data_IF_824499416167
#
_entry.id   IF_824499416167
#
_cell.length_a   1.000
_cell.length_b   1.000
_cell.length_c   1.000
_cell.angle_alpha   90.00
_cell.angle_beta   90.00
_cell.angle_gamma   90.00
#
_symmetry.space_group_name_H-M   'P 1'
#
loop_
_entity.id
_entity.type
_entity.pdbx_description
1 polymer ?
#
# COMPACT_ATOMS: atom_id res chain seq x y z
N UNK A 1 44.62 5.01 53.94
CA UNK A 1 44.35 3.95 54.70
C UNK A 1 45.14 4.09 55.90
N UNK A 2 45.65 4.20 56.86
CA UNK A 2 46.59 4.45 57.72
C UNK A 2 46.91 2.97 58.30
N UNK A 3 47.95 2.29 57.75
CA UNK A 3 48.17 1.31 58.12
C UNK A 3 48.36 0.71 60.00
N UNK A 4 48.35 1.88 60.48
CA UNK A 4 48.06 1.88 61.88
C UNK A 4 46.54 1.88 62.65
N UNK A 5 44.92 1.81 61.51
CA UNK A 5 44.53 1.32 62.99
C UNK A 5 43.72 0.19 62.73
N UNK A 6 43.47 -0.30 64.02
CA UNK A 6 43.30 -1.62 64.64
C UNK A 6 41.84 -1.78 63.97
N UNK A 7 41.75 -2.11 62.98
CA UNK A 7 39.87 -2.48 63.17
C UNK A 7 39.25 -4.09 63.67
N UNK A 8 40.17 -3.96 64.40
CA UNK A 8 39.50 -5.14 65.79
C UNK A 8 39.36 -4.70 66.87
N UNK A 9 39.65 -4.12 67.34
CA UNK A 9 39.60 -3.32 69.06
C UNK A 9 38.66 -2.24 69.14
N UNK A 10 38.58 -1.60 67.62
CA UNK A 10 37.82 -0.54 67.67
C UNK A 10 36.27 -0.46 68.00
N UNK A 11 35.96 0.93 68.96
CA UNK A 11 34.12 0.68 69.44
C UNK A 11 33.81 0.87 67.70
N UNK A 12 32.65 0.36 67.87
CA UNK A 12 31.79 0.93 66.35
C UNK A 12 31.12 2.15 66.88
N UNK A 13 31.02 3.33 65.92
CA UNK A 13 30.63 5.03 65.69
C UNK A 13 29.55 4.62 64.25
N UNK A 14 28.40 4.57 64.63
CA UNK A 14 27.48 5.13 63.99
C UNK A 14 27.05 6.81 63.77
N UNK A 15 26.67 7.31 62.36
CA UNK A 15 25.98 8.58 62.22
C UNK A 15 24.65 8.48 61.35
N UNK A 16 23.74 9.79 61.47
CA UNK A 16 23.15 10.07 60.33
C UNK A 16 23.57 11.10 60.21
N UNK A 17 23.34 11.95 58.75
CA UNK A 17 23.44 12.85 58.77
C UNK A 17 22.59 13.26 57.17
N UNK A 18 23.51 14.49 56.48
CA UNK A 18 22.78 14.85 55.28
C UNK A 18 24.10 14.85 54.57
N UNK A 19 23.58 14.77 52.99
CA UNK A 19 24.67 15.08 51.99
C UNK A 19 24.67 16.08 51.88
N UNK A 20 25.65 16.68 51.90
CA UNK A 20 25.97 18.36 51.04
C UNK A 20 26.93 18.69 49.45
N UNK A 21 27.34 17.59 49.02
CA UNK A 21 28.20 17.31 48.24
C UNK A 21 28.45 16.32 47.38
N UNK A 22 28.32 15.97 45.86
CA UNK A 22 28.38 15.05 45.28
C UNK A 22 29.46 15.00 44.35
N UNK A 23 29.94 16.33 43.99
CA UNK A 23 30.85 15.86 43.13
C UNK A 23 32.11 16.01 43.34
N UNK A 24 32.38 14.45 43.45
CA UNK A 24 33.47 13.79 43.45
C UNK A 24 34.56 13.82 42.54
N UNK A 25 35.55 14.69 42.86
CA UNK A 25 36.69 14.74 41.87
C UNK A 25 37.39 13.24 41.28
N UNK A 26 37.02 12.51 42.14
CA UNK A 26 37.71 11.43 41.97
C UNK A 26 36.88 10.33 41.01
N UNK A 27 35.75 10.79 41.35
CA UNK A 27 34.21 9.78 40.08
C UNK A 27 34.86 8.20 41.04
N UNK A 28 34.50 8.04 42.47
CA UNK A 28 34.54 6.72 43.10
C UNK A 28 33.22 7.05 44.15
N UNK A 29 32.19 7.65 43.65
CA UNK A 29 30.81 8.10 44.51
C UNK A 29 30.69 8.15 45.32
N UNK A 30 32.16 9.45 45.98
CA UNK A 30 31.74 9.55 46.98
C UNK A 30 31.19 10.84 47.49
N UNK A 31 30.66 10.92 48.67
CA UNK A 31 29.73 12.15 49.00
C UNK A 31 30.10 12.78 50.46
N UNK A 32 29.84 14.33 50.30
CA UNK A 32 30.09 14.82 51.39
C UNK A 32 29.13 14.74 52.35
N UNK A 33 29.34 14.31 53.62
CA UNK A 33 28.10 14.07 54.83
C UNK A 33 28.18 14.88 56.10
N UNK A 34 27.57 15.67 56.43
CA UNK A 34 27.41 16.81 57.77
C UNK A 34 26.61 16.01 58.76
N UNK A 35 27.36 14.99 59.41
CA UNK A 35 26.79 13.94 60.21
C UNK A 35 26.74 15.03 61.89
N UNK A 36 25.00 14.33 62.26
CA UNK A 36 24.84 15.16 63.57
C UNK A 36 25.11 14.75 64.68
N UNK A 37 25.38 15.39 65.46
CA UNK A 37 25.96 15.81 66.75
C UNK A 37 27.92 15.29 66.30
N UNK A 38 28.27 15.52 65.57
CA UNK A 38 29.73 15.28 64.92
C UNK A 38 30.04 16.87 64.46
N UNK A 39 29.39 17.16 63.77
CA UNK A 39 29.54 18.92 62.76
C UNK A 39 28.63 19.59 63.38
N UNK A 40 29.23 21.23 63.41
CA UNK A 40 28.29 21.85 63.74
C UNK A 40 27.28 21.90 62.41
N UNK A 41 26.55 23.05 62.42
CA UNK A 41 25.38 23.49 61.32
C UNK A 41 26.34 25.21 61.03
N UNK A 42 27.06 25.43 61.45
CA UNK A 42 27.60 26.45 61.23
C UNK A 42 28.96 26.36 60.26
N UNK A 43 28.66 27.04 59.10
CA UNK A 43 29.67 26.42 57.81
C UNK A 43 30.51 27.37 58.01
N UNK A 44 30.93 28.61 58.85
CA UNK A 44 31.71 29.52 59.38
C UNK A 44 32.54 28.73 60.28
N UNK A 45 32.30 27.69 60.30
CA UNK A 45 33.61 26.33 61.39
C UNK A 45 33.70 25.27 60.40
N UNK A 46 32.77 25.10 59.91
CA UNK A 46 33.45 23.88 59.21
C UNK A 46 32.83 24.14 57.66
N UNK A 47 33.11 24.65 56.98
CA UNK A 47 32.70 24.94 55.00
C UNK A 47 32.12 23.97 54.70
N UNK A 48 31.10 23.13 53.68
CA UNK A 48 31.16 22.02 53.31
C UNK A 48 32.06 21.25 52.02
N UNK A 49 33.13 22.11 51.54
CA UNK A 49 34.31 21.41 50.98
C UNK A 49 35.55 20.68 52.14
N UNK A 50 35.17 21.03 53.90
CA UNK A 50 36.46 20.55 54.87
C UNK A 50 35.37 18.97 55.07
N UNK A 51 34.64 19.06 54.76
CA UNK A 51 33.78 17.63 55.28
C UNK A 51 34.31 16.80 54.39
N UNK A 52 35.19 15.45 55.37
CA UNK A 52 35.95 14.14 54.68
C UNK A 52 34.13 13.70 53.87
N UNK A 53 35.18 13.14 52.73
CA UNK A 53 34.54 12.12 51.38
C UNK A 53 34.42 10.93 52.49
N UNK A 54 32.94 10.70 52.36
CA UNK A 54 33.09 9.68 52.79
C UNK A 54 32.25 8.64 52.05
N UNK A 55 33.42 7.19 51.75
CA UNK A 55 32.40 6.06 50.59
C UNK A 55 31.35 5.59 50.58
N UNK A 56 30.04 5.06 49.45
CA UNK A 56 29.06 4.55 49.71
C UNK A 56 29.42 2.83 49.19
N UNK A 57 28.79 2.18 50.70
CA UNK A 57 28.53 0.70 50.44
C UNK A 57 27.45 0.25 49.79
N UNK A 58 28.18 -0.52 49.00
CA UNK A 58 27.04 -0.88 47.61
C UNK A 58 26.51 -2.01 48.16
N UNK A 59 25.51 -2.87 47.60
CA UNK A 59 25.00 -3.99 47.91
C UNK A 59 25.49 -4.99 47.10
N UNK A 60 25.68 -6.39 47.79
CA UNK A 60 26.40 -7.28 47.50
C UNK A 60 25.67 -7.52 46.46
N UNK A 61 24.91 -7.00 45.47
CA UNK A 61 24.53 -7.35 43.77
C UNK A 61 25.27 -6.46 42.78
N UNK A 62 26.09 -5.58 43.40
CA UNK A 62 27.16 -5.30 42.83
C UNK A 62 28.25 -5.17 43.37
N UNK A 63 29.44 -5.88 42.29
CA UNK A 63 30.84 -6.15 42.48
C UNK A 63 31.66 -5.78 43.26
N UNK A 64 31.55 -4.26 42.33
CA UNK A 64 32.23 -3.02 42.79
C UNK A 64 33.53 -3.06 42.59
N UNK A 65 34.58 -3.41 40.90
CA UNK A 65 35.04 -4.08 40.95
C UNK A 65 35.77 -4.13 39.34
N UNK A 66 36.42 -3.96 38.59
CA UNK A 66 36.68 -3.99 37.09
C UNK A 66 35.92 -3.28 36.50
N UNK A 67 34.89 -2.42 37.04
CA UNK A 67 33.76 -1.61 36.05
C UNK A 67 32.41 -2.54 36.01
N UNK A 68 32.53 -4.03 36.88
CA UNK A 68 31.71 -4.78 36.82
C UNK A 68 30.53 -4.15 38.17
N UNK A 69 29.38 -4.16 38.08
CA UNK A 69 28.51 -3.28 39.06
C UNK A 69 27.55 -2.46 38.80
N UNK A 70 27.07 -2.02 39.69
CA UNK A 70 26.72 -0.66 39.26
C UNK A 70 27.00 0.60 39.99
N UNK A 71 26.45 2.15 39.63
CA UNK A 71 26.76 3.34 39.76
C UNK A 71 26.69 3.51 41.26
N UNK A 72 28.16 4.04 42.25
CA UNK A 72 27.56 4.21 43.84
C UNK A 72 26.73 5.90 43.05
N UNK A 73 26.95 6.80 42.21
CA UNK A 73 25.99 7.92 42.21
C UNK A 73 24.09 7.94 42.59
N UNK A 74 23.86 8.48 43.10
CA UNK A 74 21.50 8.71 42.43
C UNK A 74 21.30 9.06 44.43
N UNK A 75 22.37 9.24 44.99
CA UNK A 75 22.25 10.22 46.08
C UNK A 75 22.19 11.32 46.23
N UNK A 76 21.35 12.25 46.24
CA UNK A 76 21.01 13.84 46.09
C UNK A 76 21.16 14.47 47.20
N UNK A 77 22.15 16.33 46.77
CA UNK A 77 22.28 17.24 47.80
C UNK A 77 21.03 17.10 48.80
N UNK A 78 21.17 17.30 50.31
CA UNK A 78 20.06 17.02 51.01
C UNK A 78 19.52 15.93 51.54
N UNK A 79 19.64 14.71 50.55
CA UNK A 79 19.58 13.43 51.26
C UNK A 79 20.07 12.65 52.83
N UNK A 80 19.39 12.75 53.63
CA UNK A 80 19.26 11.55 54.75
C UNK A 80 20.40 10.40 54.47
N UNK A 81 20.84 10.12 55.26
CA UNK A 81 21.78 8.65 55.21
C UNK A 81 22.23 8.27 56.67
N UNK A 82 22.46 7.45 56.58
CA UNK A 82 23.09 6.40 57.94
C UNK A 82 24.32 5.56 57.54
N UNK A 83 25.04 5.78 58.31
CA UNK A 83 26.71 5.24 58.00
C UNK A 83 27.33 5.10 59.50
N UNK A 84 28.59 5.22 59.11
CA UNK A 84 29.48 4.71 60.23
C UNK A 84 31.31 5.21 59.87
N UNK A 85 31.58 5.34 60.67
CA UNK A 85 32.91 5.90 60.79
C UNK A 85 34.30 4.43 61.32
N UNK A 86 34.37 4.29 59.65
CA UNK A 86 35.56 2.81 59.76
C UNK A 86 36.84 3.07 60.73
N UNK A 87 37.11 4.24 61.41
CA UNK A 87 38.28 4.39 62.72
C UNK A 87 37.70 4.95 63.51
N UNK A 88 36.76 4.67 63.66
CA UNK A 88 36.10 4.22 65.47
C UNK A 88 35.27 6.07 65.86
N UNK A 89 36.03 5.88 66.92
CA UNK A 89 35.53 7.24 67.74
C UNK A 89 36.31 8.66 67.57
N UNK A 90 37.34 8.24 66.26
CA UNK A 90 38.01 9.43 66.05
C UNK A 90 37.39 10.39 64.59
N UNK A 91 36.09 9.47 64.10
CA UNK A 91 35.49 10.15 63.08
C UNK A 91 35.85 10.64 62.09
N UNK A 92 36.90 10.56 61.46
CA UNK A 92 37.63 11.03 60.34
C UNK A 92 37.49 9.98 59.07
N UNK A 93 37.01 8.98 58.90
CA UNK A 93 37.01 7.70 57.84
C UNK A 93 35.68 7.35 57.83
N UNK A 94 34.50 8.34 57.09
CA UNK A 94 32.64 7.96 56.95
C UNK A 94 32.64 6.89 55.99
N UNK A 95 31.83 5.77 56.21
CA UNK A 95 31.07 5.26 55.27
C UNK A 95 29.65 5.60 55.00
N UNK A 96 28.82 5.66 53.95
CA UNK A 96 27.19 5.57 54.17
C UNK A 96 27.00 3.83 53.71
N UNK A 97 26.04 3.30 54.81
CA UNK A 97 25.80 2.51 54.39
C UNK A 97 24.28 2.13 53.55
N UNK A 98 23.51 3.64 53.72
CA UNK A 98 22.44 3.88 52.98
C UNK A 98 21.69 5.30 53.00
N UNK A 99 20.51 5.30 52.48
CA UNK A 99 19.62 6.76 52.78
C UNK A 99 18.39 6.17 53.03
N UNK A 100 17.79 7.34 54.06
CA UNK A 100 16.34 7.17 54.68
C UNK A 100 15.50 8.31 54.00
N UNK A 101 14.59 7.80 53.41
CA UNK A 101 13.55 8.12 53.03
C UNK A 101 12.43 8.69 54.41
N UNK A 102 12.12 10.33 54.19
CA UNK A 102 11.07 10.63 55.02
C UNK A 102 10.40 11.55 54.43
N UNK A 103 9.87 12.59 55.29
CA UNK A 103 9.55 13.96 54.63
C UNK A 103 10.47 15.23 54.56
N UNK A 104 11.13 15.15 53.72
CA UNK A 104 12.15 16.08 53.84
C UNK A 104 11.54 17.73 54.08
N UNK A 105 11.72 18.28 55.09
CA UNK A 105 11.69 19.91 55.08
C UNK A 105 12.39 20.68 54.38
N UNK A 106 12.38 22.06 53.41
CA UNK A 106 13.40 22.83 53.06
C UNK A 106 13.81 23.06 54.14
N UNK A 107 15.43 23.18 54.15
CA UNK A 107 16.25 23.77 55.30
C UNK A 107 16.81 25.11 54.51
N UNK A 108 17.04 25.45 55.85
CA UNK A 108 17.96 27.33 55.10
C UNK A 108 20.00 26.38 54.43
N UNK A 109 19.45 27.28 53.24
CA UNK A 109 20.74 26.69 52.50
C UNK A 109 22.12 27.26 53.15
N UNK A 110 21.81 28.29 53.75
CA UNK A 110 23.20 28.73 54.26
C UNK A 110 23.79 28.23 55.83
N UNK A 111 22.79 27.48 56.29
CA UNK A 111 23.31 26.43 56.94
C UNK A 111 23.49 24.98 56.64
N UNK A 112 24.39 24.50 57.55
CA UNK A 112 24.35 23.06 57.50
C UNK A 112 23.62 22.04 57.50
N UNK A 113 23.61 20.62 56.91
CA UNK A 113 22.43 19.66 57.33
C UNK A 113 21.38 20.38 56.45
N UNK A 114 21.34 20.99 54.99
CA UNK A 114 20.29 21.12 53.85
C UNK A 114 21.46 21.21 52.53
N UNK A 115 20.71 20.96 51.61
CA UNK A 115 21.20 21.47 50.19
C UNK A 115 21.96 22.92 50.07
N UNK A 116 22.82 22.69 49.84
CA UNK A 116 23.83 24.05 50.01
C UNK A 116 22.91 25.14 48.59
N UNK A 117 22.88 24.21 47.25
CA UNK A 117 22.13 24.52 46.42
C UNK A 117 20.55 25.04 46.05
N UNK A 118 19.94 24.27 47.69
CA UNK A 118 19.02 24.89 47.68
C UNK A 118 17.72 24.69 46.90
N UNK A 119 18.19 23.07 46.24
CA UNK A 119 17.34 22.84 44.67
C UNK A 119 16.14 21.76 45.77
N UNK A 120 16.82 20.65 46.63
CA UNK A 120 15.97 19.52 47.48
C UNK A 120 16.25 20.33 48.70
N UNK A 121 14.64 19.45 49.27
CA UNK A 121 13.69 18.86 48.55
C UNK A 121 13.45 19.74 47.32
N UNK A 122 12.43 18.86 46.26
CA UNK A 122 11.90 20.05 45.24
C UNK A 122 10.44 20.56 45.66
N UNK A 123 9.68 19.81 46.02
CA UNK A 123 8.57 19.80 46.77
C UNK A 123 8.71 19.43 48.71
N UNK A 124 8.62 20.43 49.44
CA UNK A 124 8.80 20.17 50.51
C UNK A 124 7.69 19.74 51.23
N UNK A 125 6.90 19.90 50.72
CA UNK A 125 5.58 18.86 51.85
C UNK A 125 5.44 17.54 50.72
N UNK A 126 6.22 17.40 50.57
CA UNK A 126 5.83 15.72 49.97
C UNK A 126 6.79 14.94 50.41
N UNK A 127 5.98 13.74 50.27
CA UNK A 127 7.14 12.38 50.87
C UNK A 127 7.89 12.23 49.98
N UNK A 128 9.37 11.72 50.67
CA UNK A 128 10.64 11.38 49.31
C UNK A 128 10.28 10.49 48.57
N UNK A 129 9.51 9.50 48.72
CA UNK A 129 8.74 8.21 47.63
C UNK A 129 8.45 8.74 46.31
N UNK A 130 8.84 8.10 45.63
CA UNK A 130 8.34 8.35 43.83
C UNK A 130 7.00 8.73 44.52
N UNK A 131 6.17 9.54 43.59
CA UNK A 131 4.85 9.53 43.97
C UNK A 131 3.72 8.61 43.00
N UNK A 132 4.50 7.91 41.82
CA UNK A 132 4.16 6.66 41.09
C UNK A 132 4.07 5.68 41.96
N UNK A 133 4.45 5.10 43.12
CA UNK A 133 4.37 4.26 44.05
C UNK A 133 3.02 4.59 45.31
N UNK A 134 2.59 5.49 45.41
CA UNK A 134 1.75 5.91 45.99
C UNK A 134 0.53 6.70 45.72
N UNK A 135 -0.76 7.06 45.96
CA UNK A 135 -1.77 7.85 46.55
C UNK A 135 -1.60 8.88 45.13
N UNK A 136 -0.89 9.75 45.28
CA UNK A 136 -0.66 10.72 44.04
C UNK A 136 0.22 10.16 43.02
N UNK A 137 0.28 9.04 42.54
CA UNK A 137 0.61 8.50 41.34
C UNK A 137 -0.03 9.61 39.64
N UNK A 138 -1.33 9.33 39.61
CA UNK A 138 -1.92 10.85 38.53
C UNK A 138 -0.87 11.79 38.49
N UNK A 139 -0.39 12.24 39.49
CA UNK A 139 0.18 13.57 39.82
C UNK A 139 1.87 13.50 39.07
N UNK A 140 1.89 12.08 38.90
CA UNK A 140 3.54 11.67 38.40
C UNK A 140 3.80 12.36 37.06
N UNK A 141 4.82 12.71 36.67
CA UNK A 141 5.30 13.23 35.63
C UNK A 141 5.62 12.14 34.47
N UNK A 142 5.67 10.66 35.30
CA UNK A 142 5.78 9.59 33.55
C UNK A 142 4.05 9.57 33.59
N UNK A 143 2.67 9.78 34.68
CA UNK A 143 1.53 9.10 34.18
C UNK A 143 1.06 10.37 33.25
N UNK A 144 1.10 12.03 33.77
CA UNK A 144 0.67 13.08 33.08
C UNK A 144 1.55 13.21 31.24
N UNK A 145 2.23 12.80 31.59
CA UNK A 145 2.72 12.78 30.37
C UNK A 145 2.59 11.74 29.25
N UNK A 146 2.27 10.43 30.06
CA UNK A 146 1.09 9.30 28.94
C UNK A 146 -0.05 9.49 29.22
N UNK A 147 -0.52 10.16 29.96
CA UNK A 147 -2.16 10.84 29.78
C UNK A 147 -2.10 11.39 28.25
N UNK A 148 -1.49 12.63 27.93
CA UNK A 148 -0.88 13.90 26.94
C UNK A 148 -1.27 13.21 25.72
N UNK A 149 -0.05 11.85 25.52
CA UNK A 149 0.30 11.05 24.35
C UNK A 149 -0.60 10.35 24.24
N UNK A 150 -2.00 10.19 24.96
CA UNK A 150 -2.80 9.05 23.98
C UNK A 150 -3.39 9.20 22.58
N UNK A 151 -3.36 8.05 21.83
CA UNK A 151 -3.31 8.29 20.69
C UNK A 151 -4.58 7.57 20.07
N UNK A 152 -5.74 8.24 19.71
CA UNK A 152 -7.21 7.84 19.22
C UNK A 152 -7.46 7.83 17.58
N UNK A 153 -8.61 7.30 17.26
CA UNK A 153 -9.40 7.52 16.26
C UNK A 153 -8.34 7.23 15.06
N UNK A 154 -7.59 6.11 14.96
CA UNK A 154 -6.63 5.96 14.46
C UNK A 154 -7.33 5.21 12.83
N UNK A 155 -7.54 5.57 12.18
CA UNK A 155 -8.40 4.83 11.07
C UNK A 155 -7.91 3.88 10.38
N UNK A 156 -9.22 2.70 10.05
CA UNK A 156 -8.41 1.54 9.50
C UNK A 156 -8.82 1.27 7.94
N UNK A 157 -8.40 1.22 7.39
CA UNK A 157 -8.39 0.74 5.98
C UNK A 157 -9.66 -0.03 5.78
N UNK A 158 -10.36 0.79 4.22
CA UNK A 158 -11.79 -0.43 3.52
C UNK A 158 -11.65 -0.38 2.26
N UNK A 159 -12.33 -1.39 1.99
CA UNK A 159 -12.77 -1.77 0.28
C UNK A 159 -13.27 -0.22 -0.11
N UNK A 160 -13.19 0.22 -1.98
CA UNK A 160 -13.41 0.71 -2.49
C UNK A 160 -14.99 0.19 -3.14
N UNK A 161 -16.24 1.07 -3.39
CA UNK A 161 -16.85 0.20 -4.62
C UNK A 161 -16.80 0.77 -6.55
N UNK A 162 -17.00 0.09 -6.71
CA UNK A 162 -16.96 -0.60 -7.95
C UNK A 162 -17.59 -0.72 -8.81
N UNK A 163 -19.20 -0.29 -8.41
CA UNK A 163 -20.32 -0.35 -8.66
C UNK A 163 -20.46 -0.42 -10.33
N UNK A 164 -19.42 0.16 -10.96
CA UNK A 164 -19.22 0.34 -12.93
C UNK A 164 -19.61 -1.56 -13.38
N UNK A 165 -19.04 -2.31 -12.70
CA UNK A 165 -18.46 -3.62 -13.29
C UNK A 165 -18.84 -4.66 -11.94
N UNK A 166 -18.99 -4.36 -11.12
CA UNK A 166 -19.60 -5.05 -10.11
C UNK A 166 -20.94 -4.86 -8.85
N UNK A 167 -21.34 -5.76 -8.52
CA UNK A 167 -22.46 -5.57 -7.53
C UNK A 167 -21.56 -5.26 -6.65
N UNK A 168 -22.62 -4.24 -5.66
CA UNK A 168 -21.74 -3.36 -4.21
C UNK A 168 -22.38 -4.32 -3.10
N UNK A 169 -21.76 -4.53 -2.31
CA UNK A 169 -21.58 -5.27 -0.88
C UNK A 169 -22.29 -4.23 0.34
N UNK A 170 -23.06 -5.10 1.24
CA UNK A 170 -23.89 -4.14 1.73
C UNK A 170 -22.88 -2.98 2.55
N UNK A 171 -23.47 -2.02 2.69
CA UNK A 171 -22.83 -0.34 3.13
C UNK A 171 -22.04 -0.53 4.44
N UNK A 172 -22.38 -1.28 5.30
CA UNK A 172 -21.65 -1.86 6.31
C UNK A 172 -20.06 -2.40 6.11
N UNK A 173 -19.74 -3.15 4.93
CA UNK A 173 -18.86 -3.62 4.33
C UNK A 173 -17.59 -2.61 4.00
N UNK A 174 -18.17 -1.41 3.60
CA UNK A 174 -17.50 0.02 3.29
C UNK A 174 -17.63 0.71 4.49
N UNK A 175 -18.37 0.42 5.51
CA UNK A 175 -18.11 1.54 6.81
C UNK A 175 -16.71 1.95 7.59
N UNK A 176 -16.07 2.81 7.54
CA UNK A 176 -14.74 3.25 8.25
C UNK A 176 -15.04 2.80 9.58
N UNK A 177 -13.65 2.25 10.17
CA UNK A 177 -13.52 2.21 12.00
C UNK A 177 -12.45 2.99 12.28
N UNK A 178 -12.30 2.87 13.45
CA UNK A 178 -11.28 3.24 14.03
C UNK A 178 -10.76 2.30 15.07
N UNK A 179 -9.43 2.93 16.03
CA UNK A 179 -8.99 1.83 16.99
C UNK A 179 -8.07 3.19 17.65
N UNK A 180 -7.84 3.28 18.96
CA UNK A 180 -7.50 4.02 20.03
C UNK A 180 -6.13 3.32 20.89
N UNK A 181 -5.24 3.77 21.30
CA UNK A 181 -4.33 3.27 22.86
C UNK A 181 -5.14 2.71 23.75
N UNK A 182 -4.52 2.35 24.60
CA UNK A 182 -5.21 2.00 26.09
C UNK A 182 -5.44 3.31 26.49
N UNK A 183 -6.87 3.00 27.66
CA UNK A 183 -6.64 4.92 28.39
C UNK A 183 -6.04 4.20 29.68
N UNK A 184 -4.97 5.25 30.31
CA UNK A 184 -4.31 4.41 31.31
C UNK A 184 -4.55 5.08 32.42
N UNK A 185 -5.75 5.81 32.41
CA UNK A 185 -6.83 6.13 33.42
C UNK A 185 -7.46 4.60 33.77
N UNK A 186 -7.69 3.90 33.25
CA UNK A 186 -8.29 2.34 33.28
C UNK A 186 -7.27 1.19 33.90
N UNK A 187 -6.09 2.07 33.52
CA UNK A 187 -5.17 0.56 33.38
C UNK A 187 -4.10 0.61 34.43
N UNK A 188 -4.15 2.09 35.09
CA UNK A 188 -2.73 2.38 36.21
C UNK A 188 -3.54 3.11 37.33
N UNK A 189 -3.27 2.14 38.34
CA UNK A 189 -3.84 2.46 39.37
C UNK A 189 -3.24 1.41 40.96
N UNK A 190 -2.04 2.27 41.19
CA UNK A 190 -1.42 0.93 42.01
C UNK A 190 -1.59 1.57 43.17
N UNK A 191 -1.71 0.39 44.28
CA UNK A 191 -1.76 0.64 45.25
C UNK A 191 -0.41 0.61 46.20
N UNK A 192 -0.08 1.11 47.35
CA UNK A 192 0.70 1.32 47.99
C UNK A 192 1.38 0.26 49.00
N UNK A 193 3.07 -0.20 49.02
CA UNK A 193 3.61 -1.13 49.21
C UNK A 193 3.75 -2.12 47.81
N UNK A 194 2.55 -2.36 46.92
CA UNK A 194 2.69 -2.98 45.87
C UNK A 194 3.24 -2.84 44.58
N UNK A 195 3.68 -1.10 44.62
CA UNK A 195 4.15 -0.67 43.45
C UNK A 195 5.78 -0.64 43.53
N UNK A 196 6.59 -1.61 43.45
CA UNK A 196 8.02 -0.91 42.95
C UNK A 196 8.35 -0.20 41.96
N UNK A 197 8.50 1.51 42.33
CA UNK A 197 8.61 2.54 41.34
C UNK A 197 10.12 2.91 41.92
N UNK A 198 11.13 3.15 40.64
CA UNK A 198 12.30 4.11 40.37
C UNK A 198 12.44 5.04 39.68
N UNK A 199 12.35 6.18 40.47
CA UNK A 199 12.62 7.66 39.62
C UNK A 199 13.65 8.02 39.55
N UNK A 200 14.62 8.47 38.59
CA UNK A 200 15.74 8.87 38.35
C UNK A 200 15.46 10.47 38.47
N UNK A 201 16.83 11.33 38.93
CA UNK A 201 16.59 12.63 39.00
C UNK A 201 16.19 13.35 37.16
N UNK A 202 16.39 12.57 36.43
CA UNK A 202 16.30 13.22 34.98
C UNK A 202 14.36 12.84 34.70
N UNK A 203 14.19 12.09 35.42
CA UNK A 203 12.80 12.00 34.68
C UNK A 203 12.25 10.70 34.50
N UNK A 204 13.36 9.72 34.11
CA UNK A 204 12.75 8.16 33.73
C UNK A 204 12.42 7.26 35.00
N UNK A 205 11.30 6.74 34.81
CA UNK A 205 10.83 6.12 35.43
C UNK A 205 10.68 4.58 35.09
N UNK A 206 10.63 3.69 35.80
CA UNK A 206 10.69 2.33 36.06
C UNK A 206 9.75 1.33 37.01
N UNK A 207 9.22 0.91 37.00
CA UNK A 207 7.74 0.30 37.52
C UNK A 207 7.54 -1.10 37.67
N UNK A 208 7.36 -2.01 38.37
CA UNK A 208 6.91 -2.71 38.53
C UNK A 208 5.98 -3.47 39.79
N UNK A 209 4.78 -3.30 39.12
CA UNK A 209 3.66 -3.16 40.43
C UNK A 209 2.65 -4.80 40.85
N UNK A 210 2.93 -5.35 41.49
CA UNK A 210 2.33 -5.79 42.09
C UNK A 210 0.46 -6.03 42.64
N UNK A 211 0.32 -4.84 42.27
CA UNK A 211 -1.39 -5.15 42.52
C UNK A 211 -2.17 -5.12 42.18
N UNK A 212 -3.42 -5.83 42.86
CA UNK A 212 -4.55 -6.75 42.40
C UNK A 212 -5.00 -6.08 41.81
N UNK A 213 -5.48 -7.42 40.57
CA UNK A 213 -6.31 -6.45 39.00
C UNK A 213 -5.66 -5.32 38.13
N UNK A 214 -4.53 -4.70 38.93
CA UNK A 214 -4.09 -3.54 38.02
C UNK A 214 -2.39 -3.89 38.11
N UNK A 215 -1.88 -5.17 38.30
CA UNK A 215 -0.92 -5.58 37.59
C UNK A 215 -0.01 -4.95 36.26
N UNK A 216 1.13 -3.98 36.85
CA UNK A 216 2.09 -3.58 35.20
C UNK A 216 3.41 -3.64 35.55
N UNK A 217 3.62 -3.34 34.02
CA UNK A 217 5.37 -3.22 34.03
C UNK A 217 4.98 -1.74 33.35
N UNK A 218 6.27 -1.13 33.63
CA UNK A 218 6.76 0.08 33.08
C UNK A 218 7.93 0.29 32.97
N UNK A 219 8.66 0.56 31.83
CA UNK A 219 10.12 1.73 31.27
C UNK A 219 9.94 2.42 30.62
N UNK A 220 10.01 3.61 31.02
CA UNK A 220 9.53 4.69 30.81
C UNK A 220 10.82 5.82 30.53
N UNK A 221 11.19 6.30 29.79
CA UNK A 221 12.04 7.90 29.49
C UNK A 221 11.48 9.54 29.57
N UNK A 222 11.92 10.17 30.12
CA UNK A 222 11.55 11.28 30.08
C UNK A 222 10.69 12.15 29.41
N UNK A 223 11.35 11.96 28.04
CA UNK A 223 10.68 12.67 26.61
C UNK A 223 9.43 11.69 26.66
N UNK A 224 9.18 10.55 27.12
CA UNK A 224 7.30 10.23 26.78
C UNK A 224 7.63 8.92 26.22
N UNK A 225 8.77 8.71 25.85
CA UNK A 225 9.04 7.26 25.17
C UNK A 225 9.02 5.89 26.18
N UNK A 226 8.01 5.13 25.96
CA UNK A 226 7.57 4.32 27.20
C UNK A 226 7.44 3.02 26.19
N UNK A 227 7.73 1.83 27.38
CA UNK A 227 7.05 0.26 26.96
C UNK A 227 6.23 -0.08 28.66
N UNK A 228 5.10 -0.46 27.99
CA UNK A 228 4.34 -0.94 29.38
C UNK A 228 3.44 -2.38 28.98
N UNK A 229 3.24 -2.96 30.06
CA UNK A 229 2.96 -4.31 29.81
C UNK A 229 1.58 -3.86 31.08
N UNK A 230 0.19 -4.14 30.88
CA UNK A 230 -0.57 -4.20 31.73
C UNK A 230 -1.54 -5.16 32.48
N UNK A 231 -2.06 -5.19 33.34
CA UNK A 231 -2.75 -6.79 33.45
C UNK A 231 -3.57 -7.55 32.99
N UNK A 232 -3.78 -6.86 31.46
CA UNK A 232 -4.84 -7.94 30.88
C UNK A 232 -3.56 -8.47 29.76
N UNK A 233 -2.32 -8.56 30.04
CA UNK A 233 -1.51 -8.36 28.83
C UNK A 233 -1.36 -7.69 27.92
N UNK A 234 -1.80 -6.71 27.74
CA UNK A 234 -1.95 -5.74 26.69
C UNK A 234 -0.59 -4.97 26.75
N UNK A 235 -0.04 -4.99 25.60
CA UNK A 235 1.40 -3.86 25.29
C UNK A 235 1.33 -3.16 24.73
N UNK A 236 2.06 -2.16 25.55
CA UNK A 236 2.25 -0.66 24.39
C UNK A 236 3.76 -0.62 23.91
N UNK A 237 3.93 0.12 22.92
CA UNK A 237 5.19 0.05 22.64
C UNK A 237 5.07 1.64 21.77
N UNK A 238 5.35 2.84 23.18
CA UNK A 238 5.12 4.02 22.56
C UNK A 238 6.43 4.77 22.33
N UNK A 239 6.44 5.56 21.18
CA UNK A 239 7.71 6.04 20.70
C UNK A 239 7.34 7.60 20.12
N UNK A 240 7.94 8.51 20.89
CA UNK A 240 7.82 10.03 20.34
C UNK A 240 8.46 10.72 19.30
N UNK A 241 10.14 9.13 19.82
CA UNK A 241 10.77 9.94 18.55
C UNK A 241 11.09 9.11 17.16
N UNK A 242 12.10 8.69 17.04
CA UNK A 242 12.31 7.83 15.49
C UNK A 242 12.48 6.57 16.05
N UNK A 243 11.32 5.52 15.25
CA UNK A 243 12.12 4.38 15.60
C UNK A 243 13.06 3.78 14.93
N UNK A 244 13.54 2.65 15.44
CA UNK A 244 14.79 1.51 14.54
C UNK A 244 14.70 0.41 14.82
N UNK A 245 14.33 -0.61 13.75
CA UNK A 245 14.49 -1.97 13.95
C UNK A 245 15.27 -2.59 13.42
N UNK A 246 16.32 -3.29 14.01
CA UNK A 246 17.59 -4.21 12.84
C UNK A 246 17.34 -4.96 13.78
N UNK A 247 16.86 -5.97 12.44
CA UNK A 247 17.22 -7.78 12.71
C UNK A 247 18.46 -8.19 11.82
N UNK A 248 19.27 -8.74 11.78
CA UNK A 248 20.73 -9.11 11.13
C UNK A 248 20.33 -10.50 10.73
N UNK A 249 19.67 -11.60 11.68
CA UNK A 249 19.57 -12.74 10.91
C UNK A 249 17.66 -12.56 10.52
N UNK A 250 16.73 -13.19 10.69
CA UNK A 250 15.42 -13.78 10.18
C UNK A 250 14.42 -13.33 11.15
N UNK A 251 13.48 -12.40 10.76
CA UNK A 251 12.60 -11.95 11.79
C UNK A 251 11.36 -12.40 10.99
N UNK A 252 10.97 -13.54 12.47
CA UNK A 252 9.39 -14.05 12.30
C UNK A 252 8.25 -13.60 12.81
N UNK A 253 7.03 -12.80 12.26
CA UNK A 253 6.21 -12.38 12.83
C UNK A 253 4.68 -12.85 12.38
N UNK A 254 4.40 -13.49 13.68
CA UNK A 254 2.94 -13.73 13.46
C UNK A 254 1.98 -13.09 14.56
N UNK A 255 1.07 -12.90 13.91
CA UNK A 255 -0.34 -12.46 14.35
C UNK A 255 -1.29 -13.14 14.01
N UNK A 256 -2.15 -13.58 14.91
CA UNK A 256 -2.82 -14.05 15.31
C UNK A 256 -3.99 -13.65 15.27
N UNK A 257 -4.20 -12.55 15.44
CA UNK A 257 -5.52 -11.72 15.33
C UNK A 257 -5.26 -10.57 14.12
N UNK A 258 -6.37 -9.67 13.72
CA UNK A 258 -6.16 -8.56 12.91
C UNK A 258 -4.80 -7.44 12.98
N UNK A 259 -3.74 -7.97 11.99
CA UNK A 259 -3.02 -6.15 11.74
C UNK A 259 -3.60 -4.90 10.96
N UNK A 260 -3.48 -4.29 11.26
CA UNK A 260 -3.94 -2.56 11.37
C UNK A 260 -2.49 -1.87 11.35
N UNK A 261 -2.58 -1.68 9.63
CA UNK A 261 -0.94 -0.42 9.67
C UNK A 261 -1.65 0.52 9.09
N UNK A 262 -1.33 1.96 9.89
CA UNK A 262 -1.69 3.34 9.25
C UNK A 262 -0.21 4.28 9.41
N UNK A 263 0.28 4.42 7.85
CA UNK A 263 1.07 5.17 7.91
C UNK A 263 0.72 6.96 7.55
N UNK A 264 0.86 7.52 8.03
CA UNK A 264 0.23 8.95 7.59
C UNK A 264 1.09 9.87 6.61
N UNK A 265 2.35 9.68 6.94
CA UNK A 265 3.57 9.88 5.48
C UNK A 265 3.63 8.56 4.58
N UNK A 266 4.88 8.96 3.86
CA UNK A 266 5.35 7.93 2.42
C UNK A 266 5.47 6.38 3.19
N UNK A 267 4.99 5.54 2.62
CA UNK A 267 5.21 3.73 3.10
C UNK A 267 5.92 3.22 1.79
N UNK A 268 7.41 3.49 2.11
CA UNK A 268 8.42 2.56 1.37
C UNK A 268 8.49 1.16 1.66
N UNK A 269 8.21 0.29 0.43
CA UNK A 269 8.20 -1.21 1.15
C UNK A 269 9.92 -1.80 -0.30
N UNK A 270 11.24 -1.84 0.54
CA UNK A 270 11.79 -2.45 -0.20
C UNK A 270 12.36 -4.24 -0.15
N UNK A 271 11.79 -4.84 -1.08
CA UNK A 271 12.47 -6.18 -0.80
C UNK A 271 12.79 -6.57 -1.89
N UNK A 272 14.44 -6.95 -1.55
CA UNK A 272 15.48 -7.24 -2.56
C UNK A 272 15.63 -8.48 -2.70
N UNK A 273 14.94 -10.04 -2.36
CA UNK A 273 14.19 -11.05 -3.10
C UNK A 273 13.09 -10.63 -3.58
N UNK A 274 12.52 -12.38 -3.61
CA UNK A 274 11.01 -12.65 -3.62
C UNK A 274 10.68 -11.84 -3.09
N UNK A 275 8.84 -11.63 -3.05
CA UNK A 275 8.02 -10.81 -2.99
C UNK A 275 6.32 -11.42 -2.77
N UNK A 276 6.60 -13.07 -2.16
CA UNK A 276 5.54 -13.73 -1.88
C UNK A 276 4.32 -12.92 -1.03
N UNK A 277 3.56 -12.96 -1.97
CA UNK A 277 1.72 -12.67 -1.62
C UNK A 277 0.54 -13.60 -1.49
N UNK A 278 0.48 -14.47 -0.21
CA UNK A 278 -0.89 -14.67 -0.69
C UNK A 278 -1.87 -14.28 0.46
N UNK A 279 -3.55 -14.07 -0.12
CA UNK A 279 -4.11 -13.88 0.43
C UNK A 279 -5.29 -14.70 0.35
N UNK A 280 -5.93 -15.45 1.15
CA UNK A 280 -7.03 -16.43 1.04
C UNK A 280 -8.32 -16.08 1.26
N UNK A 281 -8.67 -14.46 1.43
CA UNK A 281 -9.74 -14.05 1.69
C UNK A 281 -9.33 -12.98 0.49
N UNK A 282 -10.18 -12.15 0.16
CA UNK A 282 -10.07 -10.54 -1.11
C UNK A 282 -8.96 -9.84 -0.78
N UNK A 283 -8.09 -9.39 -1.81
CA UNK A 283 -7.22 -8.60 -1.91
C UNK A 283 -8.09 -7.41 -2.57
N UNK A 284 -8.04 -5.92 -1.79
CA UNK A 284 -8.28 -4.86 -2.60
C UNK A 284 -7.34 -3.78 -2.02
N UNK A 285 -7.65 -3.19 -3.39
CA UNK A 285 -6.44 -2.00 -3.49
C UNK A 285 -7.31 -0.47 -4.04
N UNK A 286 -7.41 0.71 -2.72
CA UNK A 286 -8.01 1.43 -3.17
C UNK A 286 -7.09 2.74 -3.62
N UNK A 287 -6.21 3.13 -4.61
CA UNK A 287 -5.64 4.18 -4.99
C UNK A 287 -6.47 5.28 -5.33
N UNK A 288 -6.15 6.47 -4.59
CA UNK A 288 -6.71 7.50 -4.77
C UNK A 288 -6.10 9.03 -5.73
N UNK A 289 -4.31 8.32 -5.88
CA UNK A 289 -4.33 8.94 -6.86
C UNK A 289 -3.90 7.74 -8.22
N UNK A 290 -2.70 7.97 -8.40
CA UNK A 290 -2.60 6.80 -9.81
C UNK A 290 -1.65 5.52 -9.49
N UNK A 291 -2.54 4.80 -10.27
CA UNK A 291 -1.03 3.34 -10.72
C UNK A 291 -0.16 3.46 -11.65
N UNK A 292 1.09 3.04 -10.98
CA UNK A 292 2.28 2.81 -12.46
C UNK A 292 2.89 1.21 -11.97
N UNK A 293 2.88 0.29 -12.99
CA UNK A 293 3.23 -1.20 -12.48
C UNK A 293 4.11 -0.86 -13.69
N UNK A 294 5.68 -1.87 -13.44
CA UNK A 294 6.47 -1.98 -14.56
C UNK A 294 7.44 -3.43 -14.11
N UNK A 295 6.91 -4.29 -14.72
CA UNK A 295 7.20 -5.72 -14.82
C UNK A 295 9.11 -5.72 -15.49
N UNK A 296 9.99 -6.40 -15.05
CA UNK A 296 10.92 -6.01 -16.31
C UNK A 296 11.91 -7.05 -17.00
N UNK A 297 10.37 -8.16 -16.65
CA UNK A 297 10.00 -9.69 -17.24
C UNK A 297 8.66 -9.32 -18.14
N UNK A 298 8.02 -10.83 -17.51
CA UNK A 298 7.00 -11.29 -17.90
C UNK A 298 6.13 -11.02 -16.90
N UNK A 299 5.08 -10.69 -17.54
CA UNK A 299 3.30 -10.85 -16.23
C UNK A 299 2.50 -11.50 -17.10
N UNK A 300 2.27 -12.59 -15.98
CA UNK A 300 1.26 -13.68 -16.00
C UNK A 300 0.09 -13.55 -15.17
N UNK A 301 -1.23 -13.96 -15.81
CA UNK A 301 -2.42 -13.29 -14.85
C UNK A 301 -3.45 -14.79 -15.35
N UNK A 302 -3.79 -14.94 -14.34
CA UNK A 302 -5.26 -15.97 -14.80
C UNK A 302 -6.37 -15.94 -13.47
N UNK A 303 -7.19 -15.87 -13.97
CA UNK A 303 -8.63 -15.37 -13.40
C UNK A 303 -9.98 -16.02 -13.66
N UNK A 304 -9.66 -17.07 -12.61
CA UNK A 304 -10.55 -17.96 -12.78
C UNK A 304 -12.74 -17.77 -13.26
N UNK A 305 -12.68 -16.35 -13.15
CA UNK A 305 -14.57 -16.17 -13.10
C UNK A 305 -14.20 -15.07 -14.16
N UNK A 306 -14.75 -14.14 -13.93
CA UNK A 306 -15.02 -12.49 -15.13
C UNK A 306 -13.69 -11.86 -14.44
N UNK A 307 -13.72 -11.03 -15.73
CA UNK A 307 -12.80 -9.88 -16.07
C UNK A 307 -13.42 -8.64 -16.55
N UNK A 308 -13.60 -7.96 -15.49
CA UNK A 308 -14.62 -6.56 -15.84
C UNK A 308 -13.93 -5.47 -15.59
N UNK A 309 -13.72 -4.55 -16.72
CA UNK A 309 -12.77 -3.14 -16.73
C UNK A 309 -13.96 -2.49 -17.08
N UNK A 310 -13.82 -1.12 -16.19
CA UNK A 310 -14.19 0.18 -16.80
C UNK A 310 -12.91 0.85 -16.44
N UNK A 311 -13.18 1.77 -18.06
CA UNK A 311 -11.86 3.14 -18.25
C UNK A 311 -12.66 4.14 -18.67
N UNK A 312 -12.74 5.20 -17.80
CA UNK A 312 -13.51 6.33 -18.10
C UNK A 312 -12.96 7.15 -19.11
N UNK A 313 -11.71 7.34 -19.93
CA UNK A 313 -11.19 7.81 -20.73
C UNK A 313 -10.29 6.75 -21.73
N UNK A 314 -8.89 6.89 -22.11
CA UNK A 314 -8.53 6.04 -23.19
C UNK A 314 -8.22 4.77 -22.15
N UNK A 315 -8.50 3.95 -22.95
CA UNK A 315 -8.00 2.49 -23.05
C UNK A 315 -6.91 1.96 -24.38
N UNK A 316 -5.51 1.97 -23.82
CA UNK A 316 -4.15 2.38 -24.95
C UNK A 316 -3.53 0.66 -25.12
N UNK A 317 -3.64 -0.27 -25.91
CA UNK A 317 -3.33 -0.96 -25.92
C UNK A 317 -1.55 -1.24 -26.76
N UNK A 318 -0.44 -2.07 -26.56
CA UNK A 318 0.36 -2.14 -27.45
C UNK A 318 1.30 -3.08 -27.48
N UNK A 319 1.38 -3.88 -28.51
CA UNK A 319 2.11 -5.17 -28.11
C UNK A 319 3.36 -4.86 -29.43
N UNK A 320 4.33 -4.81 -28.54
CA UNK A 320 5.76 -4.77 -29.54
C UNK A 320 6.04 -5.45 -30.51
N UNK A 321 5.46 -6.98 -30.40
CA UNK A 321 5.41 -7.96 -31.31
C UNK A 321 4.15 -8.88 -31.56
N UNK A 322 4.05 -9.76 -31.63
CA UNK A 322 2.83 -10.37 -31.46
C UNK A 322 1.57 -10.22 -30.66
N UNK A 323 0.24 -10.01 -30.95
CA UNK A 323 -0.75 -10.18 -30.48
C UNK A 323 -1.85 -11.42 -30.64
N UNK A 324 -1.79 -11.91 -29.62
CA UNK A 324 -3.46 -13.16 -29.78
C UNK A 324 -4.31 -13.00 -29.08
N UNK A 325 -5.74 -13.14 -29.46
CA UNK A 325 -6.89 -13.13 -29.08
C UNK A 325 -7.46 -14.27 -29.44
N UNK A 326 -7.73 -15.08 -28.44
CA UNK A 326 -8.73 -16.39 -28.44
C UNK A 326 -10.19 -16.55 -27.84
N UNK A 327 -11.33 -15.99 -28.20
CA UNK A 327 -12.64 -16.10 -27.65
C UNK A 327 -12.96 -17.15 -28.07
N UNK A 328 -13.67 -18.28 -27.07
CA UNK A 328 -14.16 -19.63 -27.13
C UNK A 328 -15.30 -19.16 -27.64
N UNK A 329 -15.89 -18.23 -26.60
CA UNK A 329 -17.65 -17.69 -26.70
C UNK A 329 -17.55 -16.93 -27.77
N UNK A 330 -18.89 -15.99 -27.96
CA UNK A 330 -19.28 -14.82 -28.54
C UNK A 330 -18.31 -13.52 -28.32
N UNK A 331 -17.94 -12.88 -29.25
CA UNK A 331 -17.19 -11.46 -29.29
C UNK A 331 -18.28 -10.46 -29.40
N UNK A 332 -18.87 -9.45 -28.97
CA UNK A 332 -19.60 -8.33 -29.24
C UNK A 332 -18.43 -7.11 -28.96
N UNK A 333 -18.50 -6.33 -30.14
CA UNK A 333 -17.99 -4.98 -30.21
C UNK A 333 -19.26 -4.11 -30.89
N UNK A 334 -19.35 -3.24 -29.50
CA UNK A 334 -19.72 -1.81 -30.12
C UNK A 334 -18.73 -0.23 -29.82
N UNK A 335 -18.54 0.52 -31.32
CA UNK A 335 -18.19 1.67 -31.51
C UNK A 335 -19.20 2.47 -31.83
N UNK A 336 -18.98 3.50 -30.62
CA UNK A 336 -19.84 4.73 -30.61
C UNK A 336 -19.27 5.97 -31.65
N UNK A 337 -18.12 5.79 -31.87
CA UNK A 337 -17.44 6.24 -32.96
C UNK A 337 -16.88 5.86 -34.00
N UNK A 338 -15.75 6.76 -34.57
CA UNK A 338 -15.07 5.27 -35.48
C UNK A 338 -14.31 4.21 -35.28
N UNK A 339 -14.35 3.53 -36.56
CA UNK A 339 -13.50 1.96 -35.98
C UNK A 339 -12.48 2.30 -37.66
N UNK A 340 -11.07 2.35 -36.87
CA UNK A 340 -10.13 2.44 -38.45
C UNK A 340 -9.36 1.11 -38.25
N UNK A 341 -9.26 0.52 -39.08
CA UNK A 341 -7.99 -1.01 -39.37
C UNK A 341 -7.59 -0.41 -40.26
N UNK A 342 -6.24 -0.33 -40.35
CA UNK A 342 -4.70 -0.66 -41.23
C UNK A 342 -3.69 -1.45 -41.05
N UNK A 343 -3.99 -2.59 -41.68
CA UNK A 343 -3.17 -3.21 -41.88
C UNK A 343 -2.24 -3.54 -43.09
N UNK A 344 -0.40 -3.45 -42.55
CA UNK A 344 0.41 -3.27 -43.43
C UNK A 344 0.46 -4.23 -44.81
N UNK A 345 0.66 -5.36 -43.69
CA UNK A 345 0.38 -6.43 -44.56
C UNK A 345 -0.77 -6.97 -44.94
N UNK A 346 -0.84 -8.76 -44.80
CA UNK A 346 -1.94 -9.21 -45.06
C UNK A 346 -3.14 -9.39 -44.08
N UNK A 347 -4.75 -8.98 -44.73
CA UNK A 347 -5.37 -9.01 -43.88
C UNK A 347 -6.46 -10.42 -44.11
N UNK A 348 -6.85 -11.64 -43.32
CA UNK A 348 -7.63 -12.11 -43.79
C UNK A 348 -8.83 -12.58 -42.79
N UNK A 349 -10.09 -12.38 -43.51
CA UNK A 349 -11.11 -12.81 -43.33
C UNK A 349 -12.22 -14.01 -43.30
N UNK A 350 -11.59 -14.94 -42.51
CA UNK A 350 -12.72 -16.38 -42.65
C UNK A 350 -13.77 -15.93 -41.71
N UNK A 351 -14.94 -16.40 -42.45
CA UNK A 351 -16.06 -16.76 -41.78
C UNK A 351 -17.04 -17.76 -42.51
N UNK A 352 -17.22 -18.67 -41.67
CA UNK A 352 -17.62 -20.59 -42.31
C UNK A 352 -19.49 -20.08 -41.69
N UNK A 353 -19.47 -19.40 -41.07
CA UNK A 353 -20.86 -19.06 -41.01
C UNK A 353 -21.51 -17.76 -41.97
N UNK A 354 -22.60 -17.32 -41.51
CA UNK A 354 -23.33 -16.07 -42.43
C UNK A 354 -22.55 -15.31 -42.66
N UNK A 355 -21.88 -14.22 -43.15
CA UNK A 355 -21.35 -12.61 -43.34
C UNK A 355 -22.41 -12.02 -43.57
N UNK A 356 -22.36 -11.15 -42.83
CA UNK A 356 -23.12 -10.10 -43.27
C UNK A 356 -22.36 -8.42 -43.09
N UNK A 357 -22.73 -7.69 -44.14
CA UNK A 357 -21.86 -6.27 -43.96
C UNK A 357 -23.04 -5.54 -44.56
N UNK A 358 -23.54 -4.47 -44.08
CA UNK A 358 -24.59 -3.31 -43.91
C UNK A 358 -23.57 -1.69 -43.96
N UNK A 359 -24.32 -1.09 -44.85
CA UNK A 359 -24.00 0.23 -44.89
C UNK A 359 -25.41 1.03 -45.02
N UNK A 360 -25.24 1.93 -43.77
CA UNK A 360 -26.52 2.93 -44.47
C UNK A 360 -25.85 4.36 -45.38
N UNK A 361 -24.68 4.15 -44.70
CA UNK A 361 -24.14 5.66 -46.12
C UNK A 361 -23.19 4.89 -47.29
N UNK A 362 -22.17 5.40 -47.29
CA UNK A 362 -21.39 5.21 -48.97
C UNK A 362 -20.40 4.36 -47.98
N UNK A 363 -20.65 2.98 -48.91
CA UNK A 363 -20.02 2.06 -48.67
C UNK A 363 -18.89 1.75 -50.04
N UNK A 364 -17.49 1.58 -50.59
CA UNK A 364 -16.38 1.63 -51.34
C UNK A 364 -15.66 0.29 -50.86
N UNK A 365 -15.34 -0.67 -52.28
CA UNK A 365 -14.36 -1.21 -52.08
C UNK A 365 -13.52 -1.00 -53.50
N UNK A 366 -12.02 -0.89 -52.99
CA UNK A 366 -11.03 0.00 -54.02
C UNK A 366 -10.18 -1.44 -53.56
N UNK A 367 -9.64 -1.50 -55.00
CA UNK A 367 -8.34 -2.57 -55.04
C UNK A 367 -7.29 -1.93 -55.99
N UNK A 368 -6.25 -2.31 -55.81
CA UNK A 368 -5.01 -1.41 -56.95
C UNK A 368 -4.23 -2.73 -57.73
N UNK A 369 -4.90 -3.96 -57.19
CA UNK A 369 -4.73 -5.10 -58.18
C UNK A 369 -6.13 -5.96 -58.32
N UNK A 370 -6.14 -7.00 -58.56
CA UNK A 370 -7.25 -8.14 -59.01
C UNK A 370 -8.47 -7.86 -57.64
N UNK A 371 -9.63 -7.61 -58.30
CA UNK A 371 -10.73 -7.73 -57.04
C UNK A 371 -11.04 -8.90 -57.78
N UNK A 372 -11.13 -10.26 -56.67
CA UNK A 372 -11.83 -11.59 -57.14
C UNK A 372 -13.50 -11.78 -56.11
N UNK A 373 -14.40 -11.77 -57.19
CA UNK A 373 -15.70 -12.13 -56.78
C UNK A 373 -16.33 -13.46 -57.41
N UNK A 374 -16.16 -14.47 -56.17
CA UNK A 374 -16.63 -15.73 -56.81
C UNK A 374 -17.75 -16.41 -56.10
N UNK A 375 -18.78 -16.92 -56.38
CA UNK A 375 -20.36 -18.01 -55.59
C UNK A 375 -20.17 -18.81 -56.21
N UNK A 376 -20.03 -19.92 -55.18
CA UNK A 376 -20.79 -21.40 -55.78
C UNK A 376 -22.00 -21.51 -56.36
N UNK A 377 -22.84 -20.71 -56.15
CA UNK A 377 -24.26 -20.30 -56.26
C UNK A 377 -24.09 -18.82 -57.14
N UNK A 378 -25.79 -18.34 -57.05
CA UNK A 378 -25.50 -17.35 -57.62
C UNK A 378 -24.92 -16.56 -57.28
N UNK A 379 -24.14 -15.28 -58.06
CA UNK A 379 -23.74 -13.91 -57.72
C UNK A 379 -24.93 -12.97 -58.16
N UNK A 380 -25.34 -12.31 -57.23
CA UNK A 380 -26.85 -11.33 -57.35
C UNK A 380 -26.44 -10.20 -57.21
N UNK A 381 -27.00 -9.14 -58.21
CA UNK A 381 -26.74 -7.51 -57.75
C UNK A 381 -28.28 -6.82 -57.82
N UNK A 382 -28.37 -5.88 -57.25
CA UNK A 382 -29.85 -5.61 -56.99
C UNK A 382 -29.30 -4.07 -57.19
N UNK A 383 -30.13 -3.09 -57.91
CA UNK A 383 -30.70 -1.67 -57.21
C UNK A 383 -31.99 -1.52 -57.89
N UNK A 384 -32.64 -0.54 -57.16
CA UNK A 384 -33.80 0.25 -57.08
C UNK A 384 -33.38 1.58 -58.18
N UNK A 385 -32.16 1.72 -58.40
CA UNK A 385 -31.67 2.91 -59.33
C UNK A 385 -31.10 2.74 -60.23
N UNK A 386 -30.65 3.23 -61.43
CA UNK A 386 -29.46 2.71 -62.24
C UNK A 386 -28.18 2.05 -61.84
N UNK A 387 -27.58 1.01 -62.84
CA UNK A 387 -26.93 0.64 -62.83
C UNK A 387 -25.75 0.71 -63.92
N UNK A 388 -24.62 1.44 -63.16
CA UNK A 388 -23.57 1.75 -64.16
C UNK A 388 -21.89 1.06 -64.30
N UNK A 389 -21.75 0.48 -65.06
CA UNK A 389 -20.32 0.12 -65.28
C UNK A 389 -19.60 1.21 -65.86
N UNK A 390 -18.05 1.46 -65.49
CA UNK A 390 -17.55 2.19 -66.19
C UNK A 390 -16.07 1.47 -66.37
N UNK A 391 -15.39 1.55 -67.69
CA UNK A 391 -14.04 0.91 -68.10
C UNK A 391 -13.39 1.83 -68.64
N UNK A 392 -12.52 2.41 -68.24
CA UNK A 392 -11.98 2.99 -69.19
C UNK A 392 -10.98 2.27 -70.30
N UNK A 393 -10.39 1.37 -69.87
CA UNK A 393 -10.10 0.42 -71.11
C UNK A 393 -10.91 -1.12 -71.60
N UNK A 394 -10.55 -1.86 -72.10
CA UNK A 394 -11.46 -2.93 -72.59
C UNK A 394 -12.35 -3.53 -71.39
N UNK A 395 -13.80 -3.48 -71.31
CA UNK A 395 -14.68 -4.62 -70.79
C UNK A 395 -14.27 -5.97 -71.50
N UNK A 396 -13.74 -6.62 -71.23
CA UNK A 396 -13.91 -8.69 -71.52
C UNK A 396 -15.31 -9.06 -70.31
N UNK A 397 -15.90 -9.93 -71.14
CA UNK A 397 -17.10 -10.87 -70.72
C UNK A 397 -16.61 -11.88 -71.07
N UNK A 398 -16.61 -12.89 -70.58
CA UNK A 398 -15.62 -14.13 -71.55
C UNK A 398 -17.09 -15.22 -70.51
N UNK A 399 -17.95 -16.04 -71.42
CA UNK A 399 -18.77 -17.06 -70.89
C UNK A 399 -18.86 -18.37 -71.26
N UNK A 400 -17.97 -19.64 -70.66
CA UNK A 400 -18.35 -20.65 -71.55
C UNK A 400 -19.78 -21.31 -71.66
N UNK A 401 -20.81 -20.80 -71.45
CA UNK A 401 -22.42 -21.27 -71.86
C UNK A 401 -22.86 -20.43 -72.04
N UNK A 402 -24.20 -20.42 -72.14
CA UNK A 402 -25.20 -19.53 -72.55
C UNK A 402 -25.22 -18.05 -71.68
N UNK A 403 -24.98 -16.96 -72.67
CA UNK A 403 -25.43 -15.40 -72.17
C UNK A 403 -26.63 -15.41 -72.57
N UNK A 404 -27.84 -15.35 -71.63
CA UNK A 404 -29.12 -15.05 -71.58
C UNK A 404 -29.34 -13.34 -70.86
N UNK A 405 -29.64 -12.36 -71.71
CA UNK A 405 -30.13 -11.11 -71.56
C UNK A 405 -31.54 -11.18 -71.79
N UNK A 406 -32.37 -10.63 -71.01
CA UNK A 406 -34.00 -10.09 -70.68
C UNK A 406 -34.08 -8.36 -70.35
N UNK A 407 -34.60 -8.49 -71.07
CA UNK A 407 -34.37 -6.80 -71.29
C UNK A 407 -36.33 -5.94 -71.81
N UNK A 408 -36.82 -5.88 -70.65
CA UNK A 408 -38.46 -5.33 -70.83
C UNK A 408 -38.45 -4.44 -71.66
N UNK A 409 -37.22 -3.11 -71.27
CA UNK A 409 -37.09 -2.05 -72.22
C UNK A 409 -36.50 -2.19 -73.51
N UNK A 410 -35.89 -1.10 -74.38
CA UNK A 410 -34.99 -0.89 -75.42
C UNK A 410 -34.00 -1.04 -74.69
N UNK A 411 -32.75 -2.00 -75.64
CA UNK A 411 -31.47 -2.09 -75.88
C UNK A 411 -30.88 -1.03 -76.30
N UNK A 412 -29.88 0.02 -75.75
CA UNK A 412 -29.36 0.40 -77.29
C UNK A 412 -27.84 0.35 -77.02
N UNK A 413 -27.27 -0.14 -78.10
CA UNK A 413 -26.07 -0.39 -78.00
C UNK A 413 -25.07 0.64 -79.01
N UNK A 414 -24.43 1.73 -79.02
CA UNK A 414 -23.62 2.90 -78.92
C UNK A 414 -22.00 2.40 -79.27
N UNK A 415 -22.10 1.81 -80.87
CA UNK A 415 -20.28 1.73 -80.23
C UNK A 415 -20.37 2.22 -82.23
N UNK A 416 -18.68 2.80 -82.28
CA UNK A 416 -18.28 2.82 -83.47
C UNK A 416 -18.15 1.52 -84.47
N UNK A 417 -18.23 0.06 -83.84
CA UNK A 417 -18.15 -0.84 -84.46
C UNK A 417 -18.62 -2.01 -83.62
N UNK A 418 -19.62 -3.42 -84.27
CA UNK A 418 -20.11 -3.79 -83.28
C UNK A 418 -19.66 -5.45 -84.38
N UNK A 419 -19.38 -6.49 -83.68
CA UNK A 419 -18.50 -7.49 -84.39
C UNK A 419 -19.25 -8.53 -84.07
N UNK A 420 -19.64 -9.62 -84.69
CA UNK A 420 -20.48 -10.63 -84.69
C UNK A 420 -19.64 -11.79 -85.91
N UNK A 421 -18.99 -12.93 -85.40
CA UNK A 421 -18.60 -13.63 -85.80
C UNK A 421 -19.04 -14.97 -86.21
N UNK A 422 -20.43 -15.14 -85.86
CA UNK A 422 -21.07 -16.33 -86.34
C UNK A 422 -22.59 -15.54 -86.34
N UNK A 423 -23.23 -16.59 -86.17
CA UNK A 423 -25.10 -16.44 -87.20
C UNK A 423 -25.71 -15.86 -85.75
N UNK A 424 -26.27 -14.58 -86.65
CA UNK A 424 -27.74 -13.51 -85.56
C UNK A 424 -28.87 -13.92 -86.01
N UNK A 425 -29.56 -14.80 -84.96
CA UNK A 425 -31.03 -15.13 -85.58
C UNK A 425 -31.90 -13.57 -84.73
N UNK A 426 -32.54 -12.98 -85.49
CA UNK A 426 -33.67 -11.70 -84.91
C UNK A 426 -35.23 -12.57 -85.57
N UNK A 427 -36.12 -12.73 -84.14
CA UNK A 427 -37.02 -12.56 -84.89
C UNK A 427 -37.78 -11.69 -84.40
N UNK A 428 -38.16 -11.03 -85.46
CA UNK A 428 -39.17 -9.92 -85.38
C UNK A 428 -38.53 -9.12 -86.75
N UNK A 429 -38.91 -7.35 -86.79
CA UNK A 429 -38.30 -6.82 -88.00
C UNK A 429 -37.07 -6.19 -87.13
N UNK A 430 -35.74 -6.50 -88.25
CA UNK A 430 -34.88 -5.62 -88.25
C UNK A 430 -35.00 -4.13 -89.46
N UNK A 431 -34.77 -3.44 -89.04
CA UNK A 431 -35.19 -2.41 -89.72
C UNK A 431 -33.12 -1.56 -89.70
N UNK A 432 -32.56 -0.82 -90.83
CA UNK A 432 -31.32 -1.05 -91.42
C UNK A 432 -31.65 0.06 -91.79
N UNK A 433 -31.68 1.75 -90.90
CA UNK A 433 -31.38 3.18 -92.18
C UNK A 433 -30.10 3.56 -92.86
N UNK A 434 -29.65 2.82 -93.29
CA UNK A 434 -28.02 2.73 -93.90
C UNK A 434 -27.88 1.82 -94.73
N UNK A 435 -27.00 1.53 -95.37
CA UNK A 435 -26.64 -0.15 -96.42
C UNK A 435 -25.83 -0.52 -95.40
N UNK A 436 -26.61 -2.05 -96.18
CA UNK A 436 -26.02 -3.64 -95.59
C UNK A 436 -25.06 -3.38 -96.92
N UNK A 437 -23.88 -3.93 -96.59
CA UNK A 437 -22.67 -4.11 -97.43
C UNK A 437 -21.78 -5.09 -97.16
N UNK A 438 -21.59 -6.35 -98.41
CA UNK A 438 -21.11 -7.51 -97.80
C UNK A 438 -19.86 -7.32 -98.53
N UNK A 439 -18.65 -7.92 -97.79
CA UNK A 439 -16.93 -7.74 -98.20
C UNK A 439 -16.55 -8.26 -99.67
N UNK A 440 -17.28 -9.30 -100.03
CA UNK A 440 -17.22 -9.30 -101.77
C UNK A 440 -18.04 -10.11 -102.20
N UNK A 441 -18.89 -10.15 -103.59
CA UNK A 441 -19.59 -9.47 -104.04
C UNK A 441 -20.71 -10.53 -104.13
N UNK A 442 -21.17 -10.77 -103.08
CA UNK A 442 -22.92 -11.30 -102.99
C UNK A 442 -23.80 -11.63 -101.70
N UNK A 443 -24.66 -10.94 -101.43
CA UNK A 443 -25.34 -11.50 -100.29
C UNK A 443 -26.00 -12.47 -101.03
N UNK A 444 -25.97 -13.72 -100.81
CA UNK A 444 -26.59 -14.65 -101.56
C UNK A 444 -27.49 -14.94 -100.43
N UNK A 445 -29.01 -14.82 -100.44
CA UNK A 445 -30.09 -15.13 -99.87
C UNK A 445 -30.53 -16.36 -100.05
N UNK A 446 -29.50 -17.47 -99.88
CA UNK A 446 -29.94 -19.04 -100.18
C UNK A 446 -31.11 -19.21 -100.45
N UNK A 447 -31.79 -19.19 -99.22
CA UNK A 447 -34.19 -19.16 -99.21
C UNK A 447 -34.11 -18.05 -98.28
N UNK A 448 -35.58 -17.69 -98.16
CA UNK A 448 -36.20 -17.03 -97.93
C UNK A 448 -37.91 -18.10 -97.65
N UNK A 449 -38.58 -18.14 -97.00
CA UNK A 449 -39.78 -19.08 -96.79
C UNK A 449 -40.41 -18.10 -95.84
N UNK A 450 -41.73 -17.75 -96.91
CA UNK A 450 -43.03 -17.31 -96.45
C UNK A 450 -43.51 -18.25 -95.82
N UNK A 451 -44.02 -18.48 -94.15
CA UNK A 451 -45.42 -19.19 -94.18
C UNK A 451 -46.51 -18.91 -94.58
N UNK A 452 -46.73 -19.40 -95.84
CA UNK A 452 -48.16 -19.46 -96.22
C UNK A 452 -48.97 -20.12 -95.70
N UNK A 453 -50.24 -19.85 -95.58
CA UNK A 453 -51.52 -20.16 -94.90
C UNK A 453 -51.77 -21.99 -95.10
N UNK A 454 -52.86 -22.48 -94.67
CA UNK A 454 -53.83 -23.73 -94.54
C UNK A 454 -54.32 -24.05 -95.67
N UNK A 455 -53.72 -24.97 -96.81
CA UNK A 455 -54.67 -24.71 -98.15
C UNK A 455 -55.43 -26.05 -97.36
N UNK A 456 -57.28 -26.04 -97.95
CA UNK A 456 -57.80 -27.19 -97.84
C UNK A 456 -57.67 -28.11 -98.25
N UNK A 457 -58.41 -29.41 -98.81
CA UNK A 457 -57.76 -30.56 -99.35
C UNK A 457 -59.09 -30.65 -100.80
N UNK A 458 -58.94 -31.48 -102.16
CA UNK A 458 -59.75 -31.41 -102.76
C UNK A 458 -59.37 -32.49 -104.06
N UNK A 459 -60.50 -33.49 -104.15
CA UNK A 459 -60.79 -35.02 -103.56
C UNK A 459 -60.00 -36.03 -104.73
N UNK A 460 -60.01 -37.31 -104.26
CA UNK A 460 -59.55 -38.78 -104.60
C UNK A 460 -61.30 -39.33 -104.88
N UNK A 461 -60.81 -39.58 -106.36
CA UNK A 461 -62.23 -40.86 -106.53
C UNK A 461 -61.99 -41.04 -108.54
N UNK A 462 -61.07 -42.74 -107.93
CA UNK A 462 -62.61 -43.40 -108.83
C UNK A 462 -62.64 -44.78 -107.76
N UNK A 463 -63.97 -46.05 -107.71
CA UNK A 463 -65.11 -45.89 -108.69
C UNK A 463 -66.57 -45.17 -108.34
#
# INVERSE_FOLDING_TARGET
MNAQDNFISKHFAWFTGVVEDIFDPLQMGRVRVRCFGYHTADKAQIPTEDLPWAMVMMPVTSASMSGIGQSATGILQGSWVIGFFRDGPSAQDPIVLGTIPSQTPKGDSEKGFSDPAGKHPINPDEKDIPREARAEYEQSSAYVTRKGLRVTRVEKAVPPKVSSVAVDEPDSYYQRSDWSTLDISQTTKPDYTFNNAIHTQGGHVKEIDDTNESKRMLDQHSSGTYVEVVNSGDRTVYVVGNNYTVVLGSDNIYINGSCNLTVAGDFRHLVKGNYHLEVEGNKTEYIKGSRQSKIGQSEQSEIGKDLATNVTSNLIFRAGANATITIDGSKAQTIGGNCDLTVAGDNGLVVVGKHQEFSAGHHETSSAGHLYLSSKENLEFETLAASAIKADGSQTITIGGTQNMTISGNQTIQASTTNIQNNVNVTGTLTATTQVTAGTPSVSLTTHTHGTPPSTPSPTKPS
#
